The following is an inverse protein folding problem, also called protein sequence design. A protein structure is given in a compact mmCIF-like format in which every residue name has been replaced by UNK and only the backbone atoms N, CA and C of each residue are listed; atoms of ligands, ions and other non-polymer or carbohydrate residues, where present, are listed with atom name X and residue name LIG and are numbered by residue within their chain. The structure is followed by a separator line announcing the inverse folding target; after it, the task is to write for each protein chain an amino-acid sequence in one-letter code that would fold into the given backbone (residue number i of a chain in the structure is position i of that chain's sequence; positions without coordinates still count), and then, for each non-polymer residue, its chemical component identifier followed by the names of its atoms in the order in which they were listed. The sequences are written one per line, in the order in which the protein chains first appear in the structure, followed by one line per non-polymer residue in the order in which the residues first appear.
data_IF_926932001055
#
_entry.id   IF_926932001055
#
_cell.length_a   1.000
_cell.length_b   1.000
_cell.length_c   1.000
_cell.angle_alpha   90.00
_cell.angle_beta   90.00
_cell.angle_gamma   90.00
#
_symmetry.space_group_name_H-M   'P 1'
#
loop_
_entity.id
_entity.type
_entity.pdbx_description
1 polymer ?
#
# COMPACT_ATOMS: atom_id res chain seq x y z
N UNK A 1 14.70 12.37 -16.16
CA UNK A 1 14.61 11.56 -14.97
C UNK A 1 13.03 11.42 -14.57
N UNK A 2 12.44 10.47 -15.07
CA UNK A 2 10.92 10.04 -14.12
C UNK A 2 10.79 10.36 -12.61
N UNK A 3 9.81 10.93 -12.41
CA UNK A 3 9.47 11.75 -10.93
C UNK A 3 9.01 10.05 -10.76
N UNK A 4 9.23 9.53 -9.67
CA UNK A 4 8.09 8.31 -8.82
C UNK A 4 6.48 8.79 -8.79
N UNK A 5 6.38 9.58 -9.00
CA UNK A 5 5.01 10.38 -8.72
C UNK A 5 3.88 9.89 -9.93
N UNK A 6 3.47 8.33 -9.83
CA UNK A 6 2.36 8.28 -10.53
C UNK A 6 0.91 9.24 -9.97
N UNK A 7 0.52 10.36 -11.54
CA UNK A 7 -0.18 10.83 -11.08
C UNK A 7 -1.69 9.56 -11.20
N UNK A 8 -2.77 9.67 -10.27
CA UNK A 8 -3.66 9.46 -10.01
C UNK A 8 -4.33 9.66 -11.74
N UNK A 9 -4.78 8.64 -12.40
CA UNK A 9 -5.31 8.45 -13.37
C UNK A 9 -6.96 7.81 -13.77
N UNK A 10 -7.73 8.17 -14.33
CA UNK A 10 -8.90 7.34 -14.37
C UNK A 10 -8.86 5.86 -14.37
N UNK A 11 -7.74 5.20 -15.18
CA UNK A 11 -7.98 4.26 -14.95
C UNK A 11 -6.70 3.52 -13.91
N UNK A 12 -6.76 4.37 -12.70
CA UNK A 12 -6.02 4.18 -11.52
C UNK A 12 -6.86 4.09 -10.37
N UNK A 13 -8.16 4.73 -11.08
CA UNK A 13 -9.27 4.71 -9.36
C UNK A 13 -9.52 3.91 -9.01
N UNK A 14 -9.75 2.62 -10.00
CA UNK A 14 -10.31 1.12 -9.41
C UNK A 14 -9.34 0.48 -9.09
N UNK A 15 -9.66 -0.22 -7.38
CA UNK A 15 -8.62 -1.20 -6.98
C UNK A 15 -7.94 -1.00 -5.66
N UNK A 16 -6.75 -1.05 -5.31
CA UNK A 16 -6.43 -0.93 -3.74
C UNK A 16 -4.55 -0.73 -4.05
N UNK A 17 -4.42 0.38 -3.39
CA UNK A 17 -2.83 -0.13 -3.25
C UNK A 17 -2.35 -0.73 -1.89
N UNK A 18 -1.84 -1.30 -1.36
CA UNK A 18 -0.90 -2.01 -0.68
C UNK A 18 0.62 -1.19 0.27
N UNK A 19 0.41 -0.82 0.77
CA UNK A 19 1.98 0.04 1.37
C UNK A 19 1.84 -0.31 2.67
N UNK A 20 3.34 -0.51 2.42
CA UNK A 20 4.22 -0.62 4.11
C UNK A 20 4.93 0.30 4.00
N UNK A 21 5.20 0.60 5.03
CA UNK A 21 6.76 1.86 5.71
C UNK A 21 7.84 1.24 5.60
N UNK A 22 8.98 1.74 5.21
CA UNK A 22 10.32 1.26 5.87
C UNK A 22 10.70 1.62 6.75
N UNK A 23 10.25 2.11 7.49
CA UNK A 23 10.62 2.28 9.09
C UNK A 23 9.71 1.96 10.13
N UNK A 24 8.32 1.37 9.78
CA UNK A 24 7.40 1.29 10.49
C UNK A 24 6.50 -0.38 10.22
N UNK A 25 6.30 -0.54 11.28
CA UNK A 25 5.82 -2.52 11.25
C UNK A 25 4.33 -2.19 10.89
N UNK A 26 3.64 -0.70 10.61
CA UNK A 26 2.01 -1.43 9.64
C UNK A 26 1.80 -0.88 8.75
N UNK A 27 0.90 -1.80 8.54
CA UNK A 27 0.93 -2.23 6.62
C UNK A 27 -0.42 -1.88 6.27
N UNK A 28 -0.87 -1.17 5.47
CA UNK A 28 -2.27 -0.33 5.19
C UNK A 28 -2.92 -0.96 3.60
N UNK A 29 -3.88 -1.12 3.55
CA UNK A 29 -4.40 -1.35 2.46
C UNK A 29 -5.55 0.06 1.97
N UNK A 30 -5.34 0.99 0.84
CA UNK A 30 -5.89 1.76 0.74
C UNK A 30 -6.73 1.61 -0.63
N UNK A 31 -7.93 2.42 -0.58
CA UNK A 31 -8.88 2.09 -1.96
C UNK A 31 -8.02 3.46 -2.95
N UNK A 32 -7.63 2.85 -4.03
CA UNK A 32 -7.19 3.75 -4.57
C UNK A 32 -7.48 5.08 -5.07
N UNK A 33 -8.81 5.39 -5.52
CA UNK A 33 -9.46 6.60 -6.08
C UNK A 33 -9.45 7.82 -4.39
N UNK A 34 -9.49 7.60 -4.11
CA UNK A 34 -10.26 7.79 -2.48
C UNK A 34 -8.89 8.16 -1.34
N UNK A 35 -8.43 7.37 -1.64
CA UNK A 35 -6.96 7.14 -0.19
C UNK A 35 -7.43 6.86 0.92
N UNK A 36 -8.32 6.20 1.15
CA UNK A 36 -9.16 5.87 2.30
C UNK A 36 -8.02 4.29 2.62
N UNK A 37 -8.20 4.40 3.89
CA UNK A 37 -7.73 3.34 4.61
C UNK A 37 -8.92 2.07 4.60
N UNK A 38 -8.83 1.07 4.07
CA UNK A 38 -9.72 0.01 4.29
C UNK A 38 -9.54 -1.08 5.04
N UNK A 39 -8.08 -1.01 5.47
CA UNK A 39 -7.35 -2.11 6.04
C UNK A 39 -6.18 -1.77 6.61
N UNK A 40 -5.66 -2.33 8.07
CA UNK A 40 -4.72 -2.37 8.83
C UNK A 40 -4.25 -3.12 9.30
N UNK A 41 -3.27 -3.91 9.04
CA UNK A 41 -1.96 -4.85 10.21
C UNK A 41 -0.81 -4.47 10.07
N UNK A 42 -0.70 -5.01 11.72
CA UNK A 42 0.82 -4.34 12.65
C UNK A 42 1.21 -5.65 12.80
N UNK A 43 2.48 -5.51 12.10
CA UNK A 43 3.69 -6.64 11.92
C UNK A 43 4.19 -6.26 13.28
N UNK A 44 4.70 -7.50 13.95
CA UNK A 44 5.65 -7.52 15.03
C UNK A 44 7.14 -7.92 14.61
N UNK A 45 7.59 -8.43 13.75
CA UNK A 45 8.39 -7.70 12.67
C UNK A 45 9.14 -6.39 12.25
N UNK A 46 10.76 -6.52 12.23
CA UNK A 46 10.86 -5.43 11.51
C UNK A 46 10.90 -4.92 10.20
N UNK A 47 10.61 -4.31 9.64
CA UNK A 47 10.27 -3.66 8.47
C UNK A 47 11.35 -4.53 7.75
N UNK A 48 10.67 -4.81 6.23
CA UNK A 48 11.71 -5.83 5.32
C UNK A 48 11.42 -5.20 4.15
N UNK A 49 12.44 -5.28 3.39
CA UNK A 49 12.74 -4.72 1.93
C UNK A 49 11.97 -4.97 1.13
N UNK A 50 10.75 -6.00 1.26
CA UNK A 50 9.55 -6.44 0.74
C UNK A 50 8.55 -6.92 0.90
N UNK A 51 7.29 -6.85 1.07
CA UNK A 51 5.67 -7.04 1.22
C UNK A 51 5.54 -7.44 0.52
N UNK A 52 4.38 -8.85 1.13
CA UNK A 52 3.50 -9.55 0.04
C UNK A 52 2.34 -9.43 0.87
N UNK A 53 1.55 -9.26 0.01
CA UNK A 53 -0.48 -9.68 -0.04
C UNK A 53 -0.37 -11.19 -0.06
N UNK A 54 -0.91 -12.27 0.47
CA UNK A 54 -0.77 -13.49 0.90
C UNK A 54 -2.62 -13.90 -0.33
N UNK A 55 -2.90 -14.62 -0.50
CA UNK A 55 -4.67 -15.00 -1.67
C UNK A 55 -5.20 -15.02 -0.84
N UNK A 56 -5.27 -14.93 0.62
CA UNK A 56 -6.34 -15.27 1.87
C UNK A 56 -6.54 -14.09 2.37
N UNK A 57 -5.57 -12.60 1.59
CA UNK A 57 -5.53 -11.95 2.55
C UNK A 57 -4.93 -11.72 4.12
#
# INVERSE_FOLDING_TARGET
MPRGLLSATPAAADGYVYFSSLIGSTTYLLESASGAVVHTWESRYAPAGSVYLLDNG
#
